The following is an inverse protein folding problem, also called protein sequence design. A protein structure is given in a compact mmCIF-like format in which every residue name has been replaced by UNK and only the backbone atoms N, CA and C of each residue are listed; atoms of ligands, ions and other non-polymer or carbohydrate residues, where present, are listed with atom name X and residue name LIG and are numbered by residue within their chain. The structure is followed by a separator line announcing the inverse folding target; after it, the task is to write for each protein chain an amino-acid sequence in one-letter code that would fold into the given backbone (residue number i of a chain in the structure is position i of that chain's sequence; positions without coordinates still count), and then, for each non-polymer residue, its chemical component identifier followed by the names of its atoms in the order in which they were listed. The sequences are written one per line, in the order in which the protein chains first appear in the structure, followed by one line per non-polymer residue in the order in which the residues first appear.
data_IF_483685936534
#
_entry.id   IF_483685936534
#
_cell.length_a   1.000
_cell.length_b   1.000
_cell.length_c   1.000
_cell.angle_alpha   90.00
_cell.angle_beta   90.00
_cell.angle_gamma   90.00
#
_symmetry.space_group_name_H-M   'P 1'
#
loop_
_entity.id
_entity.type
_entity.pdbx_description
1 polymer ?
#
# COMPACT_ATOMS: atom_id res chain seq x y z
N UNK A 1 36.00 -22.55 51.46
CA UNK A 1 35.47 -21.59 50.63
C UNK A 1 35.18 -22.47 49.12
N UNK A 2 33.69 -22.35 48.83
CA UNK A 2 33.42 -23.28 47.79
C UNK A 2 32.87 -22.17 46.73
N UNK A 3 33.72 -22.10 45.49
CA UNK A 3 32.93 -20.95 44.39
C UNK A 3 32.01 -21.94 43.62
N UNK A 4 30.99 -21.37 43.29
CA UNK A 4 30.22 -21.95 42.61
C UNK A 4 30.36 -20.93 41.30
N UNK A 5 30.01 -21.55 39.96
CA UNK A 5 29.98 -20.93 38.91
C UNK A 5 28.27 -20.32 38.71
N UNK A 6 28.17 -19.10 38.29
CA UNK A 6 27.18 -17.93 38.10
C UNK A 6 27.41 -18.66 36.32
N UNK A 7 26.87 -19.31 36.14
CA UNK A 7 26.36 -19.53 34.53
C UNK A 7 25.14 -18.57 33.98
N UNK A 8 25.55 -17.68 33.35
CA UNK A 8 24.59 -16.26 33.19
C UNK A 8 24.20 -16.54 31.53
N UNK A 9 22.97 -17.32 31.52
CA UNK A 9 22.03 -18.00 30.69
C UNK A 9 21.18 -16.25 30.05
N UNK A 10 21.67 -15.63 28.94
CA UNK A 10 21.24 -14.83 28.27
C UNK A 10 20.18 -14.86 27.92
N UNK A 11 19.18 -14.52 28.08
CA UNK A 11 16.89 -14.94 27.81
C UNK A 11 17.31 -14.09 25.78
N UNK A 12 17.38 -15.06 24.82
CA UNK A 12 16.94 -14.25 23.93
C UNK A 12 15.48 -14.44 23.71
N UNK A 13 15.26 -12.52 24.05
CA UNK A 13 14.59 -12.21 23.82
C UNK A 13 13.72 -12.15 22.41
N UNK A 14 13.20 -13.28 21.85
CA UNK A 14 12.69 -12.73 20.75
C UNK A 14 11.06 -11.16 20.61
N UNK A 15 11.92 -10.53 20.15
CA UNK A 15 11.01 -9.33 19.66
C UNK A 15 10.45 -9.86 18.86
N UNK A 16 8.94 -9.95 19.11
CA UNK A 16 7.71 -10.48 18.05
C UNK A 16 7.53 -9.23 17.29
N UNK A 17 7.69 -9.78 15.75
CA UNK A 17 7.79 -8.35 15.07
C UNK A 17 6.09 -8.61 15.08
N UNK A 18 5.14 -7.44 15.85
CA UNK A 18 4.01 -6.72 15.31
C UNK A 18 3.68 -6.95 14.16
N UNK A 19 2.72 -7.84 13.39
CA UNK A 19 2.58 -7.55 11.98
C UNK A 19 1.61 -6.40 11.25
N UNK A 20 2.23 -5.38 11.26
CA UNK A 20 1.28 -4.35 11.09
C UNK A 20 0.75 -4.30 9.42
N UNK A 21 0.08 -5.47 9.05
CA UNK A 21 -0.22 -6.08 8.44
C UNK A 21 -1.83 -5.14 7.93
N UNK A 22 -1.98 -5.00 7.09
CA UNK A 22 -3.57 -3.99 6.74
C UNK A 22 -4.33 -5.30 6.29
N UNK A 23 -4.99 -6.03 6.84
CA UNK A 23 -5.59 -6.92 6.18
C UNK A 23 -7.19 -6.93 5.45
N UNK A 24 -7.28 -7.48 4.34
CA UNK A 24 -8.42 -7.03 3.63
C UNK A 24 -8.40 -5.42 2.73
N UNK A 25 -9.64 -5.69 1.97
CA UNK A 25 -9.87 -4.35 1.18
C UNK A 25 -10.24 -2.82 2.11
N UNK A 26 -11.23 -2.97 3.18
CA UNK A 26 -11.79 -1.66 3.35
C UNK A 26 -10.82 -1.76 4.71
N UNK A 27 -10.21 -2.40 5.22
CA UNK A 27 -9.23 -1.72 6.17
C UNK A 27 -8.08 -0.86 5.14
N UNK A 28 -7.14 -1.41 3.87
CA UNK A 28 -6.65 -0.93 3.27
C UNK A 28 -7.21 0.62 2.43
N UNK A 29 -8.48 0.92 2.49
CA UNK A 29 -9.24 1.85 2.40
C UNK A 29 -9.00 2.92 3.06
N UNK A 30 -9.44 2.33 4.80
CA UNK A 30 -9.27 3.42 5.65
C UNK A 30 -8.34 3.55 5.81
N UNK A 31 -6.51 2.79 5.91
CA UNK A 31 -5.59 3.30 6.13
C UNK A 31 -5.09 4.12 5.20
N UNK A 32 -5.46 3.82 4.21
CA UNK A 32 -4.87 4.85 2.87
C UNK A 32 -6.19 6.46 2.70
N UNK A 33 -6.90 6.40 2.96
CA UNK A 33 -8.08 7.94 3.14
C UNK A 33 -7.35 9.04 4.40
N UNK A 34 -6.74 8.00 5.90
CA UNK A 34 -6.33 8.10 6.60
C UNK A 34 -5.19 9.14 6.73
N UNK A 35 -4.75 8.40 6.26
CA UNK A 35 -2.49 8.60 6.60
C UNK A 35 -2.15 8.39 4.78
N UNK A 36 -1.37 9.69 4.65
CA UNK A 36 -0.22 9.85 3.35
C UNK A 36 0.50 8.84 3.13
N UNK A 37 1.04 8.38 2.51
CA UNK A 37 2.12 7.19 2.98
C UNK A 37 3.32 8.02 1.19
N UNK A 38 4.55 8.55 2.57
CA UNK A 38 5.14 8.98 1.97
C UNK A 38 4.89 10.65 1.80
N UNK A 39 6.02 10.78 0.34
CA UNK A 39 6.05 12.28 0.45
C UNK A 39 5.19 13.18 -0.91
N UNK A 40 4.10 12.25 -1.26
CA UNK A 40 3.32 12.60 -2.65
C UNK A 40 1.63 12.39 -2.10
N UNK A 41 0.54 13.13 -2.98
CA UNK A 41 -0.85 12.64 -2.34
C UNK A 41 -0.99 11.20 -2.85
N UNK A 42 -1.31 10.19 -2.99
CA UNK A 42 -1.85 8.78 -2.95
C UNK A 42 -3.01 8.66 -3.81
N UNK A 43 -2.72 8.05 -5.21
CA UNK A 43 -4.01 7.69 -6.47
C UNK A 43 -4.10 6.67 -6.40
N UNK A 44 -5.77 6.71 -6.62
CA UNK A 44 -6.03 5.18 -6.88
C UNK A 44 -6.43 5.33 -8.90
N UNK A 45 -6.28 3.95 -9.26
CA UNK A 45 -6.85 3.98 -10.59
C UNK A 45 -7.94 2.96 -10.51
N UNK A 46 -8.58 4.31 -10.97
CA UNK A 46 -10.26 3.94 -11.13
C UNK A 46 -10.36 3.34 -12.96
N UNK A 47 -11.05 2.40 -12.91
CA UNK A 47 -11.71 1.56 -14.46
C UNK A 47 -13.02 1.68 -14.41
N UNK A 48 -13.56 2.55 -15.53
CA UNK A 48 -15.01 2.29 -15.63
C UNK A 48 -15.17 0.80 -16.17
N UNK A 49 -16.52 0.74 -15.70
CA UNK A 49 -17.37 -0.89 -15.47
C UNK A 49 -18.18 -0.66 -16.65
N UNK A 50 -19.13 -2.05 -16.87
CA UNK A 50 -19.43 -1.83 -18.23
C UNK A 50 -21.19 -1.48 -17.61
N UNK A 51 -21.72 -0.98 -16.34
CA UNK A 51 -22.66 -0.37 -15.62
C UNK A 51 -22.31 0.55 -16.00
N UNK A 52 -21.21 1.77 -16.21
CA UNK A 52 -20.53 2.88 -16.53
C UNK A 52 -20.25 3.45 -15.37
N UNK A 53 -20.12 2.70 -13.89
CA UNK A 53 -19.35 3.21 -12.84
C UNK A 53 -17.95 3.09 -12.77
N UNK A 54 -17.29 3.61 -12.04
CA UNK A 54 -15.59 4.02 -11.66
C UNK A 54 -15.31 2.87 -10.66
N UNK A 55 -14.58 1.86 -10.83
CA UNK A 55 -14.55 0.58 -9.58
C UNK A 55 -12.75 1.31 -9.44
N UNK A 56 -12.31 0.61 -8.32
CA UNK A 56 -10.79 1.12 -7.99
C UNK A 56 -10.04 -0.34 -8.05
N UNK A 57 -9.04 -0.16 -9.14
CA UNK A 57 -8.39 -1.30 -9.41
C UNK A 57 -6.87 -1.49 -9.22
N UNK A 58 -6.22 -0.28 -8.77
CA UNK A 58 -5.05 -0.14 -8.57
C UNK A 58 -4.69 0.88 -7.17
N UNK A 59 -3.62 0.83 -6.28
CA UNK A 59 -2.95 2.30 -5.71
C UNK A 59 -1.83 2.33 -5.99
N UNK A 60 -1.40 3.71 -6.14
CA UNK A 60 -0.21 4.12 -6.54
C UNK A 60 0.04 5.19 -5.39
N UNK A 61 0.97 4.64 -4.26
CA UNK A 61 1.86 5.63 -3.18
C UNK A 61 3.37 4.92 -2.97
N UNK A 62 3.57 5.98 -1.97
CA UNK A 62 5.40 6.06 -1.82
C UNK A 62 5.95 6.01 -2.86
N UNK A 63 5.54 6.99 -4.35
CA UNK A 63 6.54 8.14 -5.21
C UNK A 63 6.62 8.96 -4.45
N UNK A 64 7.65 10.15 -5.93
CA UNK A 64 7.81 11.14 -4.96
C UNK A 64 6.49 11.73 -5.95
N UNK A 65 6.55 11.51 -6.89
CA UNK A 65 5.13 11.99 -7.64
C UNK A 65 3.75 10.72 -8.11
N UNK A 66 3.39 10.49 -7.33
CA UNK A 66 2.52 9.09 -7.61
C UNK A 66 1.26 9.59 -8.55
N UNK A 67 0.96 10.84 -8.59
CA UNK A 67 0.44 11.44 -9.98
C UNK A 67 1.07 10.93 -11.11
N UNK A 68 1.74 11.41 -11.51
CA UNK A 68 2.89 11.44 -12.50
C UNK A 68 3.01 9.62 -12.99
N UNK A 69 3.27 8.65 -11.66
CA UNK A 69 3.26 7.32 -11.98
C UNK A 69 1.82 6.39 -12.22
N UNK A 70 0.53 7.61 -11.89
CA UNK A 70 -0.58 6.74 -12.37
C UNK A 70 -1.14 7.33 -13.46
N UNK A 71 -0.69 8.01 -13.74
CA UNK A 71 -0.80 8.45 -15.11
C UNK A 71 -0.19 7.52 -16.44
N UNK A 72 1.33 7.22 -15.54
CA UNK A 72 2.22 6.41 -16.84
C UNK A 72 1.67 4.94 -16.36
N UNK A 73 1.37 4.51 -15.36
CA UNK A 73 0.51 2.94 -15.04
C UNK A 73 -0.53 2.91 -16.38
N UNK A 74 -1.58 4.56 -16.29
CA UNK A 74 -2.75 4.40 -17.22
C UNK A 74 -2.12 4.09 -18.62
N UNK A 75 -1.46 5.02 -19.21
CA UNK A 75 -0.89 4.47 -20.16
C UNK A 75 -0.24 2.98 -20.60
N UNK A 76 0.27 2.73 -19.89
CA UNK A 76 0.84 1.47 -20.07
C UNK A 76 -0.62 0.56 -19.98
N UNK A 77 -1.71 0.73 -18.90
CA UNK A 77 -3.07 -0.03 -19.24
C UNK A 77 -3.76 -0.13 -20.47
N UNK A 78 -3.64 1.20 -21.34
CA UNK A 78 -3.83 2.15 -22.61
C UNK A 78 -3.66 1.15 -23.31
N UNK A 79 -2.02 1.17 -23.70
CA UNK A 79 -1.76 0.48 -24.47
C UNK A 79 -1.63 -1.29 -24.72
N UNK A 80 -2.48 -1.82 -23.64
CA UNK A 80 -2.86 -3.24 -24.27
C UNK A 80 -4.30 -3.09 -24.62
N UNK A 81 -5.32 -2.46 -24.00
CA UNK A 81 -6.67 -1.99 -23.98
C UNK A 81 -7.12 -0.36 -24.23
N UNK A 82 -6.85 -0.16 -25.02
CA UNK A 82 -7.26 1.58 -25.40
C UNK A 82 -8.82 1.50 -25.42
N UNK A 83 -9.82 0.83 -25.34
CA UNK A 83 -10.74 1.34 -25.46
C UNK A 83 -11.15 0.93 -24.07
N UNK A 84 -10.77 0.82 -22.71
CA UNK A 84 -10.80 1.13 -21.36
C UNK A 84 -10.45 2.49 -21.13
N UNK A 85 -11.97 2.92 -20.17
CA UNK A 85 -11.81 4.04 -19.93
C UNK A 85 -10.96 4.14 -18.17
N UNK A 86 -9.76 4.65 -17.98
CA UNK A 86 -9.55 4.65 -16.82
C UNK A 86 -8.99 6.12 -16.19
N UNK A 87 -9.24 6.21 -14.75
CA UNK A 87 -8.68 7.14 -14.56
C UNK A 87 -7.81 7.85 -12.97
N UNK A 88 -7.40 9.00 -12.61
CA UNK A 88 -6.41 9.03 -11.09
C UNK A 88 -7.36 9.73 -10.23
N UNK A 89 -7.68 9.33 -9.74
CA UNK A 89 -8.46 9.98 -8.38
C UNK A 89 -7.58 9.98 -7.07
N UNK A 90 -7.70 11.29 -5.87
CA UNK A 90 -6.76 10.99 -5.12
C UNK A 90 -7.55 10.22 -4.49
N UNK A 91 -6.42 9.57 -3.23
CA UNK A 91 -6.68 8.55 -2.33
C UNK A 91 -6.72 9.00 -0.78
N UNK A 92 -6.41 10.55 -0.83
CA UNK A 92 -6.24 10.74 0.64
C UNK A 92 -6.48 12.53 0.58
#
# INVERSE_FOLDING_TARGET
MKFAPITLALPLILAACNDDRVTGHDALFQQVSGARIGNGADYWIEMKNISEEWERTGLIFGYTDDYGECMNAIAGLKSVNYAREYRCTQAN
#
